data_IF_024642468284
#
_entry.id   IF_024642468284
#
_cell.length_a   1.000
_cell.length_b   1.000
_cell.length_c   1.000
_cell.angle_alpha   90.00
_cell.angle_beta   90.00
_cell.angle_gamma   90.00
#
_symmetry.space_group_name_H-M   'P 1'
#
loop_
_entity.id
_entity.type
_entity.pdbx_description
1 polymer ?
#
# COMPACT_ATOMS: atom_id res chain seq x y z
N UNK A 1 18.15 -31.67 25.49
CA UNK A 1 17.54 -31.09 24.13
C UNK A 1 19.17 -30.84 23.42
N UNK A 2 19.21 -30.98 22.32
CA UNK A 2 19.70 -31.35 21.33
C UNK A 2 19.90 -29.65 20.79
N UNK A 3 21.83 -29.82 20.22
CA UNK A 3 22.21 -28.69 19.33
C UNK A 3 20.70 -28.20 18.13
N UNK A 4 20.80 -29.43 17.34
CA UNK A 4 19.54 -29.13 16.31
C UNK A 4 18.05 -28.44 17.27
N UNK A 5 17.54 -28.80 17.84
CA UNK A 5 17.00 -28.28 19.21
C UNK A 5 16.49 -26.51 19.28
N UNK A 6 18.33 -26.19 19.86
CA UNK A 6 17.90 -25.18 20.07
C UNK A 6 18.04 -23.98 18.65
N UNK A 7 19.05 -24.68 17.45
CA UNK A 7 18.80 -23.62 16.36
C UNK A 7 17.55 -23.84 15.94
N UNK A 8 16.96 -24.72 15.69
CA UNK A 8 15.54 -24.25 15.34
C UNK A 8 14.76 -23.72 16.29
N UNK A 9 14.77 -23.56 17.75
CA UNK A 9 14.24 -22.67 18.48
C UNK A 9 15.09 -21.20 17.94
N UNK A 10 15.79 -21.29 17.85
CA UNK A 10 16.54 -19.71 17.25
C UNK A 10 15.74 -19.36 16.33
N UNK A 11 16.24 -19.75 15.46
CA UNK A 11 15.51 -20.04 13.88
C UNK A 11 13.77 -19.33 14.02
N UNK A 12 13.21 -19.81 14.72
CA UNK A 12 11.75 -19.64 14.72
C UNK A 12 11.57 -18.75 15.48
N UNK A 13 12.21 -18.11 16.62
CA UNK A 13 12.24 -17.21 17.14
C UNK A 13 12.50 -15.94 15.89
N UNK A 14 13.45 -15.87 16.04
CA UNK A 14 14.45 -15.25 14.80
C UNK A 14 13.27 -14.55 13.84
N UNK A 15 12.48 -15.34 13.34
CA UNK A 15 11.51 -15.55 12.30
C UNK A 15 10.69 -14.58 12.40
N UNK A 16 10.21 -15.33 13.49
CA UNK A 16 9.04 -14.18 14.42
C UNK A 16 9.48 -12.78 14.23
N UNK A 17 10.43 -12.56 15.33
CA UNK A 17 10.74 -11.39 15.22
C UNK A 17 11.05 -10.18 14.51
N UNK A 18 11.52 -10.72 13.00
CA UNK A 18 11.60 -10.09 11.83
C UNK A 18 10.48 -10.05 11.35
N UNK A 19 9.44 -10.98 11.19
CA UNK A 19 7.94 -11.21 11.05
C UNK A 19 7.25 -9.58 11.57
N UNK A 20 7.43 -9.81 12.57
CA UNK A 20 6.64 -8.75 13.56
C UNK A 20 7.12 -7.32 13.64
N UNK A 21 8.53 -7.20 13.06
CA UNK A 21 9.04 -5.79 12.82
C UNK A 21 9.01 -4.99 11.41
N UNK A 22 8.77 -6.50 10.82
CA UNK A 22 8.06 -5.54 9.03
C UNK A 22 6.77 -5.17 9.02
N UNK A 23 6.03 -5.93 10.03
CA UNK A 23 4.91 -5.97 9.87
C UNK A 23 4.32 -4.32 11.19
N UNK A 24 5.06 -4.10 11.83
CA UNK A 24 5.12 -2.59 12.33
C UNK A 24 5.90 -1.68 11.61
N UNK A 25 6.54 -1.79 10.98
CA UNK A 25 7.22 -0.59 9.75
C UNK A 25 6.49 -0.37 8.50
N UNK A 26 5.82 -1.72 8.64
CA UNK A 26 4.56 -1.56 7.61
C UNK A 26 3.02 -1.01 8.30
N UNK A 27 3.22 -0.72 9.03
CA UNK A 27 1.95 -0.22 9.78
C UNK A 27 0.61 -0.71 10.16
N UNK A 28 0.97 -2.06 10.15
CA UNK A 28 -0.40 -3.06 10.07
C UNK A 28 -0.52 -2.88 11.04
N UNK A 29 -0.36 -2.86 11.97
CA UNK A 29 -0.79 -2.81 13.35
C UNK A 29 -1.69 -1.51 14.12
N UNK A 30 -1.41 -0.40 13.07
CA UNK A 30 -2.00 0.69 13.39
C UNK A 30 -3.05 0.47 11.87
N UNK A 31 -3.20 -0.38 11.12
CA UNK A 31 -4.19 -0.63 9.65
C UNK A 31 -6.05 -0.87 10.29
N UNK A 32 -6.53 0.20 10.01
CA UNK A 32 -8.18 0.19 10.74
C UNK A 32 -8.83 -0.65 9.82
N UNK A 33 -9.94 -0.83 10.57
CA UNK A 33 -10.78 -2.41 10.11
C UNK A 33 -11.51 -1.65 8.51
N UNK A 34 -11.33 -2.51 7.50
CA UNK A 34 -11.57 -2.24 6.11
C UNK A 34 -12.49 -3.49 5.73
N UNK A 35 -13.26 -2.64 4.96
CA UNK A 35 -14.68 -3.90 4.36
C UNK A 35 -14.31 -5.07 3.45
N UNK A 36 -14.59 -5.51 3.38
CA UNK A 36 -14.19 -7.13 2.16
C UNK A 36 -14.57 -6.39 1.15
N UNK A 37 -13.00 -6.97 0.18
CA UNK A 37 -12.66 -6.31 -1.60
C UNK A 37 -11.88 -5.21 -0.70
N UNK A 38 -11.79 -4.53 -0.21
CA UNK A 38 -10.55 -3.14 0.13
C UNK A 38 -9.22 -3.84 0.70
N UNK A 39 -8.06 -3.41 0.04
CA UNK A 39 -6.58 -4.26 0.28
C UNK A 39 -5.52 -3.17 0.59
N UNK A 40 -5.11 -3.50 1.91
CA UNK A 40 -3.89 -2.84 2.32
C UNK A 40 -2.73 -2.90 1.61
N UNK A 41 -1.73 -1.61 1.39
CA UNK A 41 -0.84 -1.93 0.90
C UNK A 41 0.22 -0.71 1.20
N UNK A 42 1.45 -1.14 1.69
CA UNK A 42 2.59 -0.11 2.36
C UNK A 42 3.67 -0.14 1.86
N UNK A 43 4.16 1.24 1.05
CA UNK A 43 5.21 1.38 0.56
C UNK A 43 6.78 1.62 1.27
N UNK A 44 8.04 1.31 1.14
CA UNK A 44 8.69 1.84 1.56
C UNK A 44 9.06 3.47 1.60
N UNK A 45 8.41 3.96 0.87
CA UNK A 45 8.33 5.40 0.24
C UNK A 45 7.29 6.07 2.08
N UNK A 46 6.94 5.45 2.84
CA UNK A 46 6.14 6.08 3.86
C UNK A 46 4.35 5.54 3.63
N UNK A 47 3.96 5.73 1.95
CA UNK A 47 2.31 5.67 1.45
C UNK A 47 1.84 4.58 1.93
N UNK A 48 0.73 4.62 2.85
CA UNK A 48 -0.13 3.68 3.07
C UNK A 48 -1.63 4.01 2.52
N UNK A 49 -1.69 3.00 1.90
CA UNK A 49 -2.69 3.19 1.09
C UNK A 49 -4.23 1.64 1.39
N UNK A 50 -5.45 2.05 1.66
CA UNK A 50 -6.53 1.32 1.83
C UNK A 50 -6.91 1.20 0.11
N UNK A 51 -6.98 0.39 -0.52
CA UNK A 51 -7.16 0.44 -1.95
C UNK A 51 -8.82 -0.46 -2.11
N UNK A 52 -9.71 0.69 -2.84
CA UNK A 52 -11.16 0.26 -2.68
C UNK A 52 -11.22 0.19 -4.24
N UNK A 53 -12.39 -1.05 -4.86
CA UNK A 53 -13.06 -1.06 -5.74
C UNK A 53 -11.72 -1.33 -7.14
N UNK A 54 -10.99 -1.89 -6.38
CA UNK A 54 -9.70 -2.59 -7.76
C UNK A 54 -10.13 -3.67 -8.35
N UNK A 55 -9.79 -4.11 -9.51
CA UNK A 55 -9.90 -5.19 -9.80
C UNK A 55 -8.61 -5.73 -10.10
N UNK A 56 -8.79 -7.05 -9.20
CA UNK A 56 -7.71 -7.63 -9.01
C UNK A 56 -7.92 -9.26 -9.78
N UNK A 57 -6.98 -9.92 -10.05
CA UNK A 57 -7.13 -11.52 -10.75
C UNK A 57 -7.05 -12.51 -9.76
N UNK A 58 -7.29 -12.19 -8.60
CA UNK A 58 -7.47 -13.39 -7.56
C UNK A 58 -8.18 -12.53 -6.13
N UNK A 59 -9.05 -12.97 -5.75
CA UNK A 59 -9.97 -12.72 -4.98
C UNK A 59 -10.53 -13.41 -4.10
N UNK A 60 -9.38 -14.50 -4.13
CA UNK A 60 -9.51 -15.67 -3.00
C UNK A 60 -9.89 -14.87 -1.46
N UNK A 61 -8.71 -14.30 -1.30
CA UNK A 61 -8.52 -13.41 0.46
C UNK A 61 -9.20 -11.97 0.12
N UNK A 62 -10.21 -11.75 -0.50
CA UNK A 62 -10.97 -10.66 -0.62
C UNK A 62 -11.56 -10.48 1.01
N UNK A 63 -12.15 -11.92 1.51
CA UNK A 63 -12.38 -11.70 3.26
C UNK A 63 -11.26 -12.25 4.39
N UNK A 64 -10.58 -12.30 3.77
CA UNK A 64 -9.44 -13.03 4.97
C UNK A 64 -9.01 -11.61 5.52
N UNK A 65 -8.90 -12.06 6.91
CA UNK A 65 -8.29 -10.73 7.70
C UNK A 65 -7.00 -9.85 7.35
N UNK A 66 -6.94 -8.80 7.84
CA UNK A 66 -6.73 -7.38 7.07
C UNK A 66 -4.88 -7.64 6.70
N UNK A 67 -4.61 -8.64 7.89
CA UNK A 67 -3.07 -8.92 7.70
C UNK A 67 -2.58 -9.44 6.52
N UNK A 68 -3.50 -10.09 6.55
CA UNK A 68 -2.84 -11.49 5.36
C UNK A 68 -3.61 -10.84 3.83
N UNK A 69 -4.13 -10.16 3.90
CA UNK A 69 -5.21 -9.59 2.78
C UNK A 69 -3.71 -8.85 1.87
N UNK A 70 -2.70 -8.82 1.21
CA UNK A 70 -2.24 -8.13 0.28
C UNK A 70 -2.36 -7.51 -1.23
N UNK A 71 -2.54 -6.51 -1.73
CA UNK A 71 -2.86 -6.53 -2.78
C UNK A 71 -1.89 -6.76 -3.77
N UNK A 72 -0.59 -6.93 -3.45
CA UNK A 72 0.54 -7.76 -4.53
C UNK A 72 0.22 -9.29 -4.65
N UNK A 73 -0.74 -10.19 -3.26
CA UNK A 73 -1.22 -11.16 -3.28
C UNK A 73 -2.56 -11.47 -4.01
N UNK A 74 -3.58 -10.34 -4.45
CA UNK A 74 -4.42 -10.60 -4.67
C UNK A 74 -4.04 -9.98 -6.71
N UNK A 75 -3.07 -9.03 -7.07
CA UNK A 75 -2.64 -8.69 -8.45
C UNK A 75 -0.95 -9.59 -8.63
N UNK A 76 -0.60 -10.51 -8.83
CA UNK A 76 0.75 -11.47 -9.03
C UNK A 76 1.26 -10.86 -10.34
N UNK A 77 0.69 -10.32 -11.03
CA UNK A 77 0.98 -10.31 -12.48
C UNK A 77 1.28 -8.86 -12.59
N UNK A 78 1.25 -8.08 -11.53
CA UNK A 78 1.91 -6.74 -11.32
C UNK A 78 2.78 -6.69 -10.20
N UNK A 79 3.45 -5.14 -10.18
CA UNK A 79 3.93 -4.74 -9.05
C UNK A 79 3.67 -3.06 -9.06
N UNK A 80 3.45 -2.98 -7.84
CA UNK A 80 3.04 -1.66 -7.76
C UNK A 80 4.38 -0.30 -6.74
N UNK A 81 3.97 0.34 -7.09
CA UNK A 81 4.87 1.45 -6.95
C UNK A 81 3.97 3.07 -6.45
N UNK A 82 4.46 3.09 -5.32
CA UNK A 82 3.27 4.49 -4.26
C UNK A 82 4.45 5.54 -4.31
N UNK A 83 4.01 6.72 -5.25
CA UNK A 83 4.60 8.13 -5.07
C UNK A 83 3.73 8.70 -3.55
N UNK A 84 4.49 8.92 -2.67
CA UNK A 84 4.10 9.86 -1.47
C UNK A 84 3.85 11.30 -2.05
N UNK A 85 3.02 12.25 -1.80
CA UNK A 85 2.67 13.28 -1.94
C UNK A 85 3.13 14.01 0.28
N UNK A 86 3.87 15.60 -0.40
CA UNK A 86 4.46 16.10 1.00
C UNK A 86 3.13 16.01 1.62
N UNK A 87 3.44 15.60 3.01
CA UNK A 87 2.51 15.70 4.20
C UNK A 87 2.45 15.98 5.69
N UNK A 88 1.87 17.02 5.94
CA UNK A 88 2.18 17.26 7.49
C UNK A 88 2.88 16.14 8.50
N UNK A 89 4.12 16.50 9.60
CA UNK A 89 4.54 15.07 9.85
C UNK A 89 3.35 14.22 10.58
N UNK A 90 2.56 14.30 11.17
CA UNK A 90 1.47 13.81 11.99
C UNK A 90 0.51 13.23 11.01
N UNK A 91 0.68 13.01 9.43
CA UNK A 91 0.22 12.40 8.65
C UNK A 91 1.03 11.47 7.74
N UNK A 92 2.22 11.64 8.00
CA UNK A 92 3.41 10.36 6.94
C UNK A 92 2.78 9.38 7.30
N UNK A 93 2.72 8.68 9.07
CA UNK A 93 2.08 7.70 9.40
C UNK A 93 0.56 6.90 8.82
N UNK A 94 -0.21 8.28 8.26
CA UNK A 94 -1.39 7.59 8.51
C UNK A 94 -2.20 6.82 7.42
N UNK A 95 -2.99 6.03 7.32
CA UNK A 95 -2.94 4.82 6.52
C UNK A 95 -4.11 5.52 5.40
N UNK A 96 -4.05 5.63 3.89
CA UNK A 96 -5.15 6.93 3.08
C UNK A 96 -6.10 6.28 2.43
N UNK A 97 -6.78 6.49 1.97
CA UNK A 97 -8.28 6.23 1.21
C UNK A 97 -7.70 6.12 -0.28
N UNK A 98 -7.55 4.70 -0.74
CA UNK A 98 -7.02 4.90 -2.18
C UNK A 98 -8.34 4.55 -3.20
N UNK A 99 -8.36 4.91 -4.33
CA UNK A 99 -9.51 4.98 -5.67
C UNK A 99 -9.12 4.97 -6.94
N UNK A 100 -9.53 4.38 -8.10
CA UNK A 100 -9.02 4.68 -9.38
C UNK A 100 -8.82 6.11 -9.72
N UNK A 101 -9.64 7.15 -9.21
CA UNK A 101 -9.89 8.20 -9.77
C UNK A 101 -10.62 8.66 -11.13
N UNK A 102 -11.37 9.71 -10.74
CA UNK A 102 -12.36 10.07 -12.32
C UNK A 102 -11.05 10.80 -13.70
N UNK A 103 -11.57 10.65 -14.70
CA UNK A 103 -10.96 10.79 -16.09
C UNK A 103 -9.94 12.14 -15.72
N UNK A 104 -10.88 12.82 -15.50
CA UNK A 104 -10.22 14.53 -15.15
C UNK A 104 -9.40 14.38 -13.80
N UNK A 105 -9.27 13.87 -13.03
CA UNK A 105 -8.40 13.81 -11.80
C UNK A 105 -7.12 12.96 -12.41
N UNK A 106 -7.23 12.06 -12.97
CA UNK A 106 -6.02 11.76 -13.51
C UNK A 106 -5.10 12.49 -14.71
N UNK A 107 -5.85 12.82 -15.79
CA UNK A 107 -5.29 13.57 -16.64
C UNK A 107 -4.83 14.79 -15.70
N UNK A 108 -5.10 15.80 -15.13
CA UNK A 108 -4.58 16.67 -14.29
C UNK A 108 -3.73 16.14 -13.40
N UNK A 109 -3.06 14.99 -12.54
CA UNK A 109 -2.40 14.57 -12.05
C UNK A 109 -1.30 14.55 -13.34
N UNK A 110 -1.43 13.67 -14.21
CA UNK A 110 -0.22 13.17 -15.44
C UNK A 110 0.01 14.84 -15.91
N UNK A 111 -0.63 15.74 -16.25
CA UNK A 111 -0.05 16.56 -16.88
C UNK A 111 0.28 17.72 -15.92
N UNK A 112 0.10 17.40 -14.69
CA UNK A 112 1.33 18.30 -13.60
C UNK A 112 2.20 17.85 -12.85
N UNK A 113 2.48 16.73 -13.31
CA UNK A 113 3.50 15.79 -13.02
C UNK A 113 4.85 16.69 -12.96
N UNK A 114 5.53 16.61 -12.15
CA UNK A 114 7.09 16.93 -12.35
C UNK A 114 7.89 15.91 -13.68
N UNK A 115 8.38 16.68 -14.72
CA UNK A 115 8.92 16.13 -15.70
C UNK A 115 9.76 14.67 -15.43
N UNK A 116 11.20 14.92 -14.35
CA UNK A 116 11.47 13.94 -14.15
C UNK A 116 10.94 12.36 -13.45
N UNK A 117 10.35 12.77 -12.72
CA UNK A 117 9.06 12.04 -12.59
C UNK A 117 8.28 11.44 -13.35
N UNK A 118 7.58 12.07 -14.33
CA UNK A 118 7.28 11.82 -15.75
C UNK A 118 8.26 10.48 -16.05
N UNK A 119 9.10 11.44 -16.36
CA UNK A 119 10.16 10.39 -17.10
C UNK A 119 10.66 9.04 -16.70
N UNK A 120 10.38 8.59 -15.57
CA UNK A 120 10.60 7.66 -14.63
C UNK A 120 9.49 6.72 -14.38
N UNK A 121 8.34 7.54 -14.64
CA UNK A 121 6.67 6.93 -14.74
C UNK A 121 6.15 6.16 -15.99
N UNK A 122 7.21 6.23 -16.87
CA UNK A 122 6.73 5.85 -18.67
C UNK A 122 6.77 4.63 -18.51
N UNK A 123 5.70 3.96 -19.27
CA UNK A 123 4.97 2.57 -18.79
C UNK A 123 4.02 2.23 -17.73
N UNK A 124 4.40 2.63 -16.59
CA UNK A 124 3.71 2.36 -15.81
C UNK A 124 1.88 3.05 -15.49
N UNK A 125 1.12 2.17 -15.25
CA UNK A 125 -0.44 2.79 -15.26
C UNK A 125 -0.37 2.83 -13.74
N UNK A 126 -1.08 4.89 -13.62
CA UNK A 126 -2.10 5.04 -12.76
C UNK A 126 -3.19 4.17 -12.22
N UNK A 127 -2.88 3.54 -11.14
CA UNK A 127 -4.43 2.88 -10.38
C UNK A 127 -4.64 3.01 -9.30
N UNK A 128 -4.16 4.00 -8.53
CA UNK A 128 -5.27 4.58 -7.50
C UNK A 128 -4.10 6.18 -7.19
N UNK A 129 -5.28 6.80 -6.84
CA UNK A 129 -5.01 8.49 -6.25
C UNK A 129 -5.43 7.96 -4.58
N UNK A 130 -4.84 8.52 -3.69
CA UNK A 130 -4.87 7.94 -2.36
C UNK A 130 -5.32 9.61 -1.77
N UNK A 131 -5.83 9.91 -0.83
CA UNK A 131 -6.14 10.95 0.20
C UNK A 131 -6.24 10.80 1.50
N UNK A 132 -6.18 11.68 2.30
CA UNK A 132 -6.53 11.44 3.62
C UNK A 132 -7.31 12.06 4.25
N UNK A 133 -9.12 11.41 4.56
CA UNK A 133 -9.63 12.10 5.09
C UNK A 133 -9.19 12.58 6.35
N UNK A 134 -10.06 14.30 6.55
CA UNK A 134 -10.23 14.92 7.31
C UNK A 134 -11.70 15.71 7.81
N UNK A 135 -11.78 15.19 8.89
CA UNK A 135 -13.28 15.84 9.22
C UNK A 135 -13.55 17.45 9.26
N UNK A 136 -14.75 17.40 8.24
CA UNK A 136 -14.83 18.71 8.33
C UNK A 136 -13.74 19.88 7.03
N UNK A 137 -13.44 18.75 6.65
CA UNK A 137 -12.62 19.64 5.59
C UNK A 137 -12.13 18.97 4.14
N UNK A 138 -11.84 19.31 3.46
CA UNK A 138 -11.60 18.13 2.12
C UNK A 138 -10.21 17.17 2.17
N UNK A 139 -10.61 15.94 1.42
CA UNK A 139 -9.74 15.24 1.78
C UNK A 139 -8.18 15.78 0.94
N UNK A 140 -7.36 15.68 1.89
CA UNK A 140 -5.67 15.76 1.73
C UNK A 140 -5.03 14.87 0.29
N UNK A 141 -4.62 14.99 -0.81
CA UNK A 141 -4.11 14.11 -1.25
C UNK A 141 -2.65 13.36 -0.57
N UNK A 142 -2.65 12.46 -0.71
CA UNK A 142 -1.49 11.71 0.45
C UNK A 142 -0.62 10.57 -0.64
N UNK A 143 -1.10 10.61 -1.47
CA UNK A 143 -0.33 10.12 -2.78
C UNK A 143 -0.69 9.50 -4.11
N UNK A 144 -0.06 8.42 -4.75
CA UNK A 144 -0.52 7.71 -6.18
C UNK A 144 0.21 6.27 -5.94
N UNK A 145 -0.69 5.62 -6.14
CA UNK A 145 0.06 4.12 -6.97
C UNK A 145 -0.02 3.98 -8.23
N UNK A 146 1.04 3.43 -8.55
CA UNK A 146 1.18 2.97 -9.77
C UNK A 146 1.37 1.83 -10.07
N UNK A 147 0.87 1.11 -11.12
CA UNK A 147 1.71 -0.62 -11.53
C UNK A 147 2.44 -0.65 -12.60
N UNK A 148 2.92 -1.73 -12.71
CA UNK A 148 3.72 -2.44 -13.84
C UNK A 148 3.23 -4.15 -14.06
N UNK A 149 3.66 -4.25 -15.32
CA UNK A 149 3.65 -5.76 -15.22
C UNK A 149 4.72 -6.57 -14.77
N UNK A 150 5.04 -7.74 -14.30
CA UNK A 150 5.33 -7.83 -12.99
C UNK A 150 6.53 -8.89 -13.79
#
# INVERSE_FOLDING_TARGET
MGWFTKLLVIGVVGYGGYAAYDLNRGGYFSLPDIPTGAYPISFKSGLRGIVYDMDVTDDQYADASKIFRRLVMANRDRRFIGLPSEVPRWFEDSWSTCRAGTAEEREYIVSNMPEDVKRDMVGARLDAICYIEIEGERPMLRGLIYSIPA
#
